data_IF_338081424586
#
_entry.id   IF_338081424586
#
_cell.length_a   1.000
_cell.length_b   1.000
_cell.length_c   1.000
_cell.angle_alpha   90.00
_cell.angle_beta   90.00
_cell.angle_gamma   90.00
#
_symmetry.space_group_name_H-M   'P 1'
#
loop_
_entity.id
_entity.type
_entity.pdbx_description
1 polymer ?
#
# COMPACT_ATOMS: atom_id res chain seq x y z
N UNK A 1 -25.31 -1.39 -5.99
CA UNK A 1 -23.72 -1.19 -5.99
C UNK A 1 -23.63 0.21 -5.79
N UNK A 2 -22.94 1.34 -5.18
CA UNK A 2 -22.77 2.45 -5.11
C UNK A 2 -21.53 2.62 -5.71
N UNK A 3 -21.57 3.47 -7.22
CA UNK A 3 -20.10 3.40 -8.00
C UNK A 3 -19.23 4.42 -6.98
N UNK A 4 -18.43 3.41 -6.81
CA UNK A 4 -16.65 4.04 -6.39
C UNK A 4 -16.07 4.41 -7.68
N UNK A 5 -15.52 5.57 -7.33
CA UNK A 5 -15.05 6.82 -8.37
C UNK A 5 -13.31 6.46 -7.26
N UNK A 6 -12.78 6.25 -8.21
CA UNK A 6 -10.94 5.62 -8.10
C UNK A 6 -10.59 6.79 -9.06
N UNK A 7 -10.04 8.19 -9.31
CA UNK A 7 -9.98 9.70 -10.49
C UNK A 7 -8.08 8.91 -10.49
N UNK A 8 -7.28 8.30 -9.27
CA UNK A 8 -6.34 7.81 -9.58
C UNK A 8 -6.04 7.03 -10.61
N UNK A 9 -7.00 6.12 -11.34
CA UNK A 9 -7.02 5.04 -12.00
C UNK A 9 -5.55 4.70 -12.66
N UNK A 10 -6.14 5.82 -13.65
CA UNK A 10 -5.46 6.49 -15.33
C UNK A 10 -4.08 6.14 -15.06
N UNK A 11 -3.63 7.04 -13.89
CA UNK A 11 -2.27 7.50 -13.79
C UNK A 11 -1.42 5.83 -12.66
N UNK A 12 -2.08 5.67 -12.38
CA UNK A 12 -1.49 4.58 -11.79
C UNK A 12 -1.53 3.14 -12.73
N UNK A 13 -2.14 3.05 -13.73
CA UNK A 13 -2.26 2.19 -14.70
C UNK A 13 -0.85 2.32 -16.01
N UNK A 14 -0.88 3.70 -16.18
CA UNK A 14 0.23 4.05 -16.95
C UNK A 14 1.41 4.24 -16.49
N UNK A 15 1.58 4.45 -14.76
CA UNK A 15 2.96 4.69 -14.35
C UNK A 15 3.94 4.14 -14.54
N UNK A 16 5.08 4.21 -14.44
CA UNK A 16 6.35 3.13 -14.76
C UNK A 16 5.98 1.93 -13.74
N UNK A 17 5.91 0.80 -14.29
CA UNK A 17 6.54 -0.66 -12.88
C UNK A 17 7.63 -0.29 -13.05
N UNK A 18 7.93 -0.47 -11.43
CA UNK A 18 9.26 -0.83 -11.39
C UNK A 18 9.42 -2.41 -11.33
N UNK A 19 10.95 -2.95 -11.69
CA UNK A 19 11.12 -4.09 -12.39
C UNK A 19 10.85 -4.98 -11.52
N UNK A 20 10.92 -6.47 -11.40
CA UNK A 20 10.65 -7.14 -10.10
C UNK A 20 12.45 -7.26 -9.45
N UNK A 21 12.18 -7.04 -8.60
CA UNK A 21 13.69 -7.19 -7.59
C UNK A 21 13.68 -8.46 -7.21
N UNK A 22 12.75 -9.70 -7.14
CA UNK A 22 12.98 -10.68 -6.51
C UNK A 22 12.16 -11.14 -5.15
N UNK A 23 11.55 -9.84 -4.83
CA UNK A 23 10.81 -9.21 -3.53
C UNK A 23 9.44 -8.92 -3.38
N UNK A 24 8.73 -9.04 -2.84
CA UNK A 24 7.02 -8.60 -2.62
C UNK A 24 7.35 -7.64 -1.90
N UNK A 25 6.68 -6.63 -2.50
CA UNK A 25 6.88 -5.39 -2.04
C UNK A 25 6.03 -5.12 -0.69
N UNK A 26 5.50 -5.77 0.05
CA UNK A 26 5.63 -5.67 1.39
C UNK A 26 6.32 -6.33 2.04
N UNK A 27 6.99 -7.82 1.66
CA UNK A 27 8.20 -8.07 2.53
C UNK A 27 9.16 -6.96 2.46
N UNK A 28 9.59 -6.34 1.45
CA UNK A 28 10.33 -5.05 1.60
C UNK A 28 9.81 -3.95 2.65
N UNK A 29 8.43 -3.90 2.48
CA UNK A 29 7.82 -2.83 3.72
C UNK A 29 8.06 -3.60 4.83
N UNK A 30 8.45 -5.05 5.27
CA UNK A 30 8.00 -5.61 6.20
C UNK A 30 9.77 -5.42 7.32
N UNK A 31 10.45 -5.43 6.13
CA UNK A 31 12.52 -4.95 6.43
C UNK A 31 12.63 -3.90 6.66
N UNK A 32 11.55 -3.15 6.16
CA UNK A 32 11.72 -1.65 6.43
C UNK A 32 11.32 -0.81 7.61
N UNK A 33 12.15 0.23 8.37
CA UNK A 33 12.10 0.91 9.48
C UNK A 33 11.37 2.11 9.25
N UNK A 34 11.12 2.57 8.10
CA UNK A 34 10.29 4.17 7.36
C UNK A 34 9.21 3.55 7.26
N UNK A 35 8.34 3.97 8.11
CA UNK A 35 6.94 3.60 8.58
C UNK A 35 6.00 4.59 7.96
N UNK A 36 6.75 6.15 7.49
CA UNK A 36 6.25 7.12 7.06
C UNK A 36 6.38 6.90 5.98
N UNK A 37 7.24 6.95 5.06
CA UNK A 37 7.74 6.37 3.96
C UNK A 37 6.72 5.41 3.75
N UNK A 38 6.29 4.18 4.08
CA UNK A 38 6.07 2.62 4.14
C UNK A 38 4.10 2.95 4.04
N UNK A 39 3.66 4.14 4.39
CA UNK A 39 1.90 4.39 5.35
C UNK A 39 1.99 3.56 6.16
N UNK A 40 2.90 3.11 6.88
CA UNK A 40 2.57 1.94 8.26
C UNK A 40 1.87 2.66 9.31
N UNK A 41 0.97 2.59 9.64
CA UNK A 41 0.56 3.01 10.86
C UNK A 41 0.48 2.73 12.32
N UNK A 42 0.58 1.11 12.11
CA UNK A 42 0.82 0.40 13.58
C UNK A 42 1.74 -1.20 12.61
N UNK A 43 2.61 -1.22 13.61
CA UNK A 43 3.10 -2.69 13.91
C UNK A 43 2.92 -3.70 15.05
N UNK A 44 2.97 -4.96 15.13
CA UNK A 44 2.59 -5.89 15.78
C UNK A 44 3.86 -7.18 15.69
N UNK A 45 3.72 -8.09 16.60
CA UNK A 45 4.67 -9.41 16.19
C UNK A 45 4.07 -9.67 15.08
N UNK A 46 3.17 -10.06 14.77
CA UNK A 46 3.02 -11.78 13.15
C UNK A 46 2.10 -10.14 12.33
N UNK A 47 2.24 -8.99 12.34
CA UNK A 47 1.63 -8.31 11.32
C UNK A 47 1.89 -6.65 11.08
N UNK A 48 1.48 -5.81 10.12
CA UNK A 48 1.16 -4.44 10.24
C UNK A 48 0.23 -4.30 9.39
N UNK A 49 -0.36 -2.88 9.87
CA UNK A 49 -1.45 -2.02 9.19
C UNK A 49 -1.01 -0.75 8.43
N UNK A 50 -1.23 -0.58 7.24
CA UNK A 50 -0.55 0.39 6.41
C UNK A 50 -1.94 0.56 5.52
N UNK A 51 -2.08 2.31 5.16
CA UNK A 51 -2.59 2.67 4.37
C UNK A 51 -2.43 2.37 3.52
N UNK A 52 -3.81 2.42 2.52
CA UNK A 52 -3.76 2.21 0.83
C UNK A 52 -2.99 3.38 0.25
N UNK A 53 -1.91 3.74 -0.74
CA UNK A 53 -1.50 4.53 -1.27
C UNK A 53 -2.67 5.05 -2.65
N UNK A 54 -3.73 4.27 -2.68
CA UNK A 54 -4.60 4.41 -3.83
C UNK A 54 -5.83 4.20 -3.14
N UNK A 55 -5.90 5.43 -2.26
CA UNK A 55 -7.52 4.77 -1.83
C UNK A 55 -8.84 5.14 -2.35
N UNK A 56 -10.05 4.09 -1.73
CA UNK A 56 -11.19 4.58 -2.01
C UNK A 56 -11.92 5.60 -1.53
N UNK A 57 -11.70 5.93 -0.54
CA UNK A 57 -12.49 6.44 0.59
C UNK A 57 -11.00 6.97 1.75
N UNK A 58 -11.18 8.11 2.56
CA UNK A 58 -10.26 8.40 3.60
C UNK A 58 -10.54 6.55 4.82
N UNK A 59 -8.88 6.42 4.99
CA UNK A 59 -8.87 5.32 5.74
C UNK A 59 -8.75 4.15 5.12
N UNK A 60 -8.85 4.30 4.11
CA UNK A 60 -8.91 2.49 3.25
C UNK A 60 -7.22 2.37 3.40
N UNK A 61 -7.11 1.38 4.41
CA UNK A 61 -6.18 0.41 4.92
C UNK A 61 -5.86 -1.02 4.39
N UNK A 62 -5.11 -1.34 4.79
CA UNK A 62 -4.55 -2.63 4.51
C UNK A 62 -4.08 -3.75 6.26
N UNK A 63 -4.25 -4.44 6.41
CA UNK A 63 -3.40 -5.24 7.57
C UNK A 63 -2.82 -6.58 6.86
N UNK A 64 -1.68 -6.29 6.47
CA UNK A 64 -0.24 -7.70 6.33
C UNK A 64 0.11 -8.22 7.49
N UNK A 65 0.03 -9.75 7.06
CA UNK A 65 0.66 -10.72 7.86
C UNK A 65 2.37 -9.94 7.87
#
# INVERSE_FOLDING_TARGET
>A
MEHLHAPWRIEYILAPKPKPNGQSLFAGIAASSDDLANLVVLRERTCFAMLNRYPYNGGHLMVIP
#
